data_IF_914776422458
#
_entry.id   IF_914776422458
#
_cell.length_a   1.000
_cell.length_b   1.000
_cell.length_c   1.000
_cell.angle_alpha   90.00
_cell.angle_beta   90.00
_cell.angle_gamma   90.00
#
_symmetry.space_group_name_H-M   'P 1'
#
loop_
_entity.id
_entity.type
_entity.pdbx_description
1 polymer ?
#
# COMPACT_ATOMS: atom_id res chain seq x y z
N UNK A 1 2.94 30.72 5.32
CA UNK A 1 3.40 30.65 3.69
C UNK A 1 3.25 28.97 3.23
N UNK A 2 2.98 28.89 1.97
CA UNK A 2 2.66 27.69 1.29
C UNK A 2 4.26 26.82 1.45
N UNK A 3 3.86 25.35 1.70
CA UNK A 3 4.96 24.56 1.73
C UNK A 3 4.81 23.84 0.50
N UNK A 4 5.16 24.03 -0.61
CA UNK A 4 5.23 22.84 -1.49
C UNK A 4 6.76 21.53 -1.47
N UNK A 5 6.98 21.57 -0.22
CA UNK A 5 8.00 20.18 0.09
C UNK A 5 6.93 19.50 0.59
N UNK A 6 6.21 20.14 1.61
CA UNK A 6 4.90 19.18 2.21
C UNK A 6 4.63 18.14 1.38
N UNK A 7 3.70 19.14 0.16
CA UNK A 7 2.95 18.11 -0.61
C UNK A 7 3.68 17.20 -1.41
N UNK A 8 4.83 17.48 -2.09
CA UNK A 8 6.08 16.57 -2.33
C UNK A 8 6.26 15.39 -1.63
N UNK A 9 6.76 15.62 -0.42
CA UNK A 9 6.72 14.71 0.53
C UNK A 9 5.78 13.44 0.87
N UNK A 10 4.18 14.43 0.78
CA UNK A 10 3.43 13.12 0.44
C UNK A 10 3.06 12.52 -0.62
N UNK A 11 3.38 12.73 -1.77
CA UNK A 11 3.31 12.30 -2.94
C UNK A 11 4.60 11.13 -3.03
N UNK A 12 5.49 11.70 -2.07
CA UNK A 12 6.79 10.56 -2.23
C UNK A 12 6.49 9.29 -1.19
N UNK A 13 5.90 9.75 -0.14
CA UNK A 13 5.20 8.58 0.55
C UNK A 13 3.83 7.63 -0.14
N UNK A 14 3.47 8.35 -1.01
CA UNK A 14 2.34 7.56 -1.73
C UNK A 14 2.75 6.46 -2.57
N UNK A 15 3.77 6.77 -3.01
CA UNK A 15 4.42 6.35 -4.10
C UNK A 15 5.49 5.26 -3.31
N UNK A 16 5.82 5.82 -2.29
CA UNK A 16 6.96 4.66 -1.69
C UNK A 16 5.54 3.23 -0.75
N UNK A 17 4.62 3.81 -0.23
CA UNK A 17 3.51 2.47 -0.19
C UNK A 17 3.52 1.79 -1.18
N UNK A 18 3.62 2.22 -2.57
CA UNK A 18 2.78 1.32 -3.90
C UNK A 18 4.18 0.60 -4.09
N UNK A 19 5.02 0.86 -3.65
CA UNK A 19 6.37 0.01 -3.82
C UNK A 19 6.66 -0.97 -3.02
N UNK A 20 6.12 -0.51 -1.72
CA UNK A 20 6.20 -1.74 -0.88
C UNK A 20 4.98 -3.11 -0.80
N UNK A 21 3.80 -2.32 -1.03
CA UNK A 21 2.80 -2.98 -2.05
C UNK A 21 3.37 -3.95 -2.91
N UNK A 22 4.04 -3.28 -4.10
CA UNK A 22 4.28 -4.37 -5.18
C UNK A 22 5.67 -5.33 -4.74
N UNK A 23 6.30 -4.61 -3.88
CA UNK A 23 7.66 -5.94 -3.44
C UNK A 23 7.33 -7.12 -2.84
N UNK A 24 6.03 -6.60 -1.97
CA UNK A 24 5.38 -8.34 -1.43
C UNK A 24 4.53 -9.16 -2.28
N UNK A 25 4.32 -8.39 -3.25
CA UNK A 25 3.29 -9.31 -4.56
C UNK A 25 4.39 -9.67 -5.40
N UNK A 26 5.56 -9.62 -5.34
CA UNK A 26 6.74 -9.46 -6.45
C UNK A 26 7.33 -11.07 -7.13
N UNK A 27 7.21 -11.77 -5.49
CA UNK A 27 7.38 -13.18 -5.80
C UNK A 27 6.41 -14.27 -5.53
N UNK A 28 6.71 -15.41 -6.54
CA UNK A 28 5.92 -16.73 -5.86
C UNK A 28 6.65 -17.42 -4.87
N UNK A 29 7.31 -16.56 -3.81
CA UNK A 29 8.25 -17.50 -2.85
C UNK A 29 7.60 -16.62 -1.41
N UNK A 30 6.94 -17.71 -0.38
CA UNK A 30 6.75 -17.32 0.74
C UNK A 30 7.42 -15.88 1.46
N UNK A 31 7.02 -14.95 1.44
CA UNK A 31 7.43 -13.88 2.07
C UNK A 31 6.74 -13.36 3.42
N UNK A 32 7.22 -12.82 4.53
CA UNK A 32 6.51 -12.55 5.43
C UNK A 32 5.85 -11.13 5.33
N UNK A 33 6.72 -10.26 4.73
CA UNK A 33 6.06 -8.87 4.26
C UNK A 33 4.12 -8.85 3.17
N UNK A 34 4.40 -10.26 3.01
CA UNK A 34 3.02 -10.31 1.95
C UNK A 34 1.80 -9.90 3.25
N UNK A 35 2.29 -10.46 4.44
CA UNK A 35 0.89 -10.11 5.44
C UNK A 35 0.75 -8.60 6.20
N UNK A 36 2.05 -7.98 5.55
CA UNK A 36 1.73 -6.41 6.39
C UNK A 36 0.45 -5.90 5.41
N UNK A 37 -0.06 -6.12 4.04
CA UNK A 37 -1.13 -5.75 3.86
C UNK A 37 -2.15 -6.37 4.31
N UNK A 38 -2.20 -7.16 5.49
CA UNK A 38 -3.86 -7.53 6.28
C UNK A 38 -3.60 -6.87 8.00
N UNK A 39 -4.49 -6.24 7.94
CA UNK A 39 -4.66 -5.86 9.15
C UNK A 39 -6.10 -6.13 9.44
N UNK A 40 -5.64 -6.34 11.01
CA UNK A 40 -6.56 -7.09 12.22
C UNK A 40 -7.47 -6.30 12.89
N UNK A 41 -8.32 -5.94 13.01
CA UNK A 41 -9.10 -5.22 14.04
C UNK A 41 -9.03 -6.22 15.58
N UNK A 42 -8.46 -5.66 16.61
CA UNK A 42 -7.95 -6.19 17.71
C UNK A 42 -8.68 -5.19 18.91
N UNK A 43 -9.45 -5.79 19.92
CA UNK A 43 -9.99 -4.71 20.17
C UNK A 43 -10.10 -2.85 20.35
N UNK A 44 -10.87 -3.12 19.17
CA UNK A 44 -11.35 -1.82 18.65
C UNK A 44 -10.15 -1.03 17.56
N UNK A 45 -8.53 -2.02 17.34
CA UNK A 45 -7.72 -1.17 16.89
C UNK A 45 -7.03 -2.41 15.62
N UNK A 46 -6.60 -1.57 14.69
CA UNK A 46 -5.90 -1.92 13.88
C UNK A 46 -4.65 -2.38 13.81
N UNK A 47 -4.40 -3.45 14.00
CA UNK A 47 -3.08 -4.22 14.23
C UNK A 47 -2.55 -4.91 13.29
N UNK A 48 -0.96 -4.87 12.39
CA UNK A 48 -0.72 -5.95 11.76
C UNK A 48 -0.45 -7.17 12.14
N UNK A 49 -0.19 -7.98 11.40
CA UNK A 49 -0.22 -9.64 11.44
C UNK A 49 1.03 -9.80 12.73
N UNK A 50 2.14 -9.43 12.30
CA UNK A 50 2.95 -9.57 13.04
C UNK A 50 3.49 -8.61 14.33
N UNK A 51 1.95 -8.20 14.80
CA UNK A 51 2.32 -7.21 16.31
C UNK A 51 1.40 -8.67 17.07
N UNK A 52 0.89 -9.56 16.72
CA UNK A 52 -0.07 -10.50 17.72
C UNK A 52 0.51 -11.83 17.34
N UNK A 53 1.27 -12.20 16.43
CA UNK A 53 1.74 -13.01 16.11
C UNK A 53 3.73 -13.20 15.43
N UNK A 54 4.29 -14.57 15.73
CA UNK A 54 5.28 -14.84 15.30
C UNK A 54 5.14 -15.66 13.91
N UNK A 55 5.61 -14.70 12.62
CA UNK A 55 5.64 -14.98 11.75
C UNK A 55 7.09 -15.99 11.07
N UNK A 56 7.33 -17.23 10.41
CA UNK A 56 8.33 -18.29 9.85
C UNK A 56 8.08 -18.18 8.58
N UNK A 57 8.66 -18.68 7.75
CA UNK A 57 8.74 -18.87 6.51
C UNK A 57 9.61 -20.53 6.28
N UNK A 58 9.18 -21.17 7.10
CA UNK A 58 9.85 -22.68 7.07
C UNK A 58 10.27 -23.51 5.86
N UNK A 59 9.34 -23.10 4.75
CA UNK A 59 9.97 -23.35 3.20
C UNK A 59 9.72 -22.40 2.68
N UNK A 60 10.11 -22.55 0.85
CA UNK A 60 9.98 -21.25 -0.07
C UNK A 60 8.78 -21.09 -0.14
N UNK A 61 7.26 -21.86 -0.09
CA UNK A 61 5.82 -21.59 -0.35
C UNK A 61 5.09 -22.10 0.93
N UNK A 62 5.55 -21.69 2.04
CA UNK A 62 4.99 -21.89 3.27
C UNK A 62 5.16 -20.71 4.48
N UNK A 63 3.91 -20.07 4.84
CA UNK A 63 4.14 -19.64 6.20
C UNK A 63 3.44 -19.61 7.44
N UNK A 64 3.94 -20.00 8.25
CA UNK A 64 3.97 -20.29 9.34
C UNK A 64 3.08 -19.10 10.38
N UNK A 65 2.24 -19.04 11.01
CA UNK A 65 1.83 -17.91 11.92
C UNK A 65 1.12 -18.30 13.11
N UNK A 66 2.73 -18.21 14.25
CA UNK A 66 2.71 -18.84 15.35
C UNK A 66 1.50 -17.70 16.48
N UNK A 67 0.59 -17.87 16.42
CA UNK A 67 -0.44 -16.82 16.79
C UNK A 67 -0.06 -16.90 18.88
N UNK A 68 -0.04 -15.64 19.35
CA UNK A 68 0.23 -15.74 20.53
C UNK A 68 -0.99 -16.05 21.70
N UNK A 69 -2.40 -15.42 21.31
CA UNK A 69 -3.42 -15.04 21.37
C UNK A 69 -4.32 -16.29 20.72
N UNK A 70 -5.27 -17.25 21.15
CA UNK A 70 -5.71 -18.49 20.63
C UNK A 70 -7.29 -17.56 20.14
N UNK A 71 -7.81 -16.55 20.87
CA UNK A 71 -8.60 -15.87 20.56
C UNK A 71 -8.96 -14.94 19.09
N UNK A 72 -7.16 -14.61 18.64
CA UNK A 72 -7.24 -14.04 17.74
C UNK A 72 -7.31 -15.02 16.31
N UNK A 73 -6.47 -16.15 16.85
CA UNK A 73 -6.81 -16.95 15.65
C UNK A 73 -7.74 -17.28 14.60
N UNK A 74 -8.90 -16.75 14.99
CA UNK A 74 -10.51 -16.88 14.25
C UNK A 74 -10.12 -15.38 13.44
N UNK A 75 -9.46 -14.33 13.76
CA UNK A 75 -9.66 -13.15 13.27
C UNK A 75 -8.45 -12.99 12.43
N UNK A 76 -7.34 -13.65 12.56
CA UNK A 76 -6.53 -13.79 11.55
C UNK A 76 -7.12 -14.78 10.23
N UNK A 77 -7.83 -15.82 10.51
CA UNK A 77 -8.23 -16.44 9.76
C UNK A 77 -9.22 -15.76 8.71
N UNK A 78 -9.92 -14.81 9.34
CA UNK A 78 -11.14 -14.67 8.47
C UNK A 78 -10.73 -13.52 7.93
N UNK A 79 -9.69 -12.48 8.71
CA UNK A 79 -8.55 -11.47 8.14
C UNK A 79 -8.21 -12.04 6.83
N UNK A 80 -7.26 -12.84 6.12
CA UNK A 80 -6.58 -13.41 5.46
C UNK A 80 -7.68 -14.15 4.15
N UNK A 81 -8.94 -15.07 4.87
CA UNK A 81 -10.02 -15.51 3.99
C UNK A 81 -10.24 -13.67 2.65
N UNK A 82 -10.60 -13.14 4.18
CA UNK A 82 -11.24 -12.06 2.83
C UNK A 82 -10.14 -11.33 1.99
N UNK A 83 -9.09 -11.09 2.04
CA UNK A 83 -7.53 -10.45 1.71
C UNK A 83 -7.42 -10.55 0.22
N UNK A 84 -7.21 -10.04 -0.77
CA UNK A 84 -7.07 -10.00 -1.93
C UNK A 84 -6.23 -11.48 -2.84
N UNK A 85 -5.24 -11.65 -1.41
CA UNK A 85 -4.19 -12.78 -1.72
C UNK A 85 -4.37 -13.92 -2.30
N UNK A 86 -5.77 -14.51 -2.19
CA UNK A 86 -6.48 -15.93 -2.50
C UNK A 86 -5.23 -17.02 -1.70
N UNK A 87 -5.42 -16.89 -0.72
CA UNK A 87 -4.83 -18.08 0.30
C UNK A 87 -5.78 -18.28 1.46
N UNK A 88 -5.48 -19.79 1.29
CA UNK A 88 -6.03 -20.55 2.13
C UNK A 88 -5.31 -21.04 3.53
N UNK A 89 -6.00 -20.12 4.54
CA UNK A 89 -5.17 -20.76 6.05
C UNK A 89 -5.52 -22.15 6.31
N UNK A 90 -4.75 -22.89 6.97
CA UNK A 90 -4.81 -24.14 7.67
C UNK A 90 -4.79 -23.56 9.16
N UNK A 91 -5.84 -23.75 10.21
CA UNK A 91 -5.74 -23.62 11.68
C UNK A 91 -5.06 -25.24 11.82
N UNK A 92 -3.89 -24.86 12.64
CA UNK A 92 -4.05 -26.02 13.57
C UNK A 92 -3.61 -25.73 15.16
N UNK A 93 -4.31 -25.71 15.93
CA UNK A 93 -4.21 -24.75 17.03
C UNK A 93 -4.13 -23.01 17.25
N UNK A 94 -3.20 -23.07 17.69
CA UNK A 94 -2.39 -21.56 18.04
C UNK A 94 -1.59 -21.10 16.38
N UNK A 95 -1.53 -22.30 15.50
CA UNK A 95 -0.33 -22.41 14.85
C UNK A 95 -1.54 -22.47 13.39
N UNK A 96 -1.18 -21.10 12.06
CA UNK A 96 -2.08 -20.90 11.06
C UNK A 96 -0.80 -21.73 10.05
N UNK A 97 -1.17 -22.48 9.38
CA UNK A 97 -0.13 -22.37 8.34
C UNK A 97 -0.58 -21.87 6.48
N UNK A 98 0.00 -21.24 5.85
CA UNK A 98 -0.59 -20.46 4.56
C UNK A 98 0.33 -21.45 3.39
N UNK A 99 -0.04 -22.02 2.89
CA UNK A 99 0.40 -22.35 1.67
C UNK A 99 0.33 -21.61 0.85
N UNK A 100 1.40 -21.48 0.27
CA UNK A 100 1.45 -20.46 -1.16
C UNK A 100 1.02 -20.90 -2.50
N UNK A 101 0.29 -20.83 -3.59
CA UNK A 101 0.18 -21.52 -4.46
C UNK A 101 1.40 -21.01 -5.56
N UNK A 102 1.38 -21.95 -6.65
CA UNK A 102 2.46 -22.05 -7.26
C UNK A 102 2.26 -20.76 -8.52
N UNK A 103 3.39 -20.04 -8.95
CA UNK A 103 2.76 -18.48 -9.83
C UNK A 103 2.53 -19.86 -11.51
N UNK A 104 1.09 -19.46 -11.50
CA UNK A 104 0.52 -20.36 -12.86
C UNK A 104 0.03 -18.64 -13.91
N UNK A 105 -0.45 -19.26 -15.30
CA UNK A 105 -0.65 -18.01 -16.11
C UNK A 105 -2.01 -17.22 -15.38
N UNK A 106 -3.32 -18.11 -14.77
CA UNK A 106 -4.33 -17.73 -14.05
C UNK A 106 -3.72 -16.61 -12.41
N UNK A 107 -3.17 -17.14 -11.86
CA UNK A 107 -1.98 -16.34 -10.84
C UNK A 107 -1.69 -15.21 -11.15
N UNK A 108 -0.70 -14.97 -12.33
CA UNK A 108 -0.13 -14.26 -13.27
C UNK A 108 -1.12 -12.95 -13.32
N UNK A 109 -2.27 -13.45 -13.94
CA UNK A 109 -3.58 -12.82 -14.21
C UNK A 109 -4.47 -11.71 -13.30
N UNK A 110 -4.45 -12.42 -12.66
CA UNK A 110 -4.87 -12.01 -10.65
C UNK A 110 -4.01 -10.83 -10.26
N UNK A 111 -2.57 -11.23 -10.56
CA UNK A 111 -1.43 -10.61 -9.74
C UNK A 111 -1.30 -9.42 -10.65
N UNK A 112 -1.67 -9.38 -12.09
CA UNK A 112 -1.54 -8.16 -12.48
C UNK A 112 -2.87 -7.28 -12.46
N UNK A 113 -3.57 -7.99 -12.61
CA UNK A 113 -5.01 -6.89 -11.84
C UNK A 113 -5.03 -6.29 -10.69
N UNK A 114 -4.33 -6.72 -10.04
CA UNK A 114 -4.28 -6.53 -8.46
C UNK A 114 -3.16 -5.42 -8.44
N UNK A 115 -1.99 -5.44 -8.84
CA UNK A 115 -1.46 -4.51 -9.42
C UNK A 115 -1.34 -3.50 -9.81
N UNK A 116 -2.51 -3.19 -11.26
CA UNK A 116 -3.27 -2.23 -11.79
C UNK A 116 -4.21 -1.36 -10.94
N UNK A 117 -5.20 -2.28 -9.81
CA UNK A 117 -5.71 -1.43 -9.03
C UNK A 117 -5.01 -0.70 -7.81
N UNK A 118 -4.00 -1.47 -7.04
CA UNK A 118 -3.26 -0.50 -6.17
C UNK A 118 -2.67 0.33 -7.11
N UNK A 119 -2.04 0.47 -8.21
CA UNK A 119 -1.91 1.62 -9.07
C UNK A 119 -2.90 2.69 -9.29
N UNK A 120 -3.86 2.68 -9.58
CA UNK A 120 -5.14 3.22 -9.40
C UNK A 120 -5.35 3.95 -8.32
N UNK A 121 -5.20 3.35 -7.10
CA UNK A 121 -5.34 4.10 -5.77
C UNK A 121 -4.70 5.13 -5.90
N UNK A 122 -3.04 4.68 -5.63
CA UNK A 122 -1.87 5.71 -5.46
C UNK A 122 -1.98 6.65 -6.14
N UNK A 123 -2.66 6.77 -7.59
CA UNK A 123 -3.04 7.97 -8.80
C UNK A 123 -3.87 8.69 -8.21
N UNK A 124 -5.24 8.22 -7.79
CA UNK A 124 -5.97 8.97 -6.65
C UNK A 124 -5.35 9.60 -5.44
N UNK A 125 -4.53 9.22 -4.92
CA UNK A 125 -4.19 10.05 -3.70
C UNK A 125 -3.41 10.88 -3.76
N UNK A 126 -2.48 10.73 -5.23
CA UNK A 126 -1.97 11.95 -6.04
C UNK A 126 -2.26 13.23 -6.20
N UNK A 127 -4.08 12.68 -6.90
CA UNK A 127 -4.74 13.86 -7.39
C UNK A 127 -5.18 14.52 -6.42
N UNK A 128 -5.59 13.54 -5.25
CA UNK A 128 -6.37 14.43 -3.81
C UNK A 128 -5.08 15.87 -3.10
N UNK A 129 -4.00 15.15 -3.50
CA UNK A 129 -2.62 15.75 -2.59
C UNK A 129 -2.86 17.06 -3.39
N UNK A 130 -2.28 16.74 -4.73
CA UNK A 130 -2.35 17.93 -6.01
C UNK A 130 -4.19 19.27 -5.86
N UNK A 131 -4.96 18.19 -5.51
CA UNK A 131 -6.37 19.26 -5.04
C UNK A 131 -6.31 19.92 -3.92
N UNK A 132 -6.00 19.02 -3.30
CA UNK A 132 -5.54 19.99 -1.67
C UNK A 132 -4.46 21.11 -1.37
N UNK A 133 -3.35 20.58 -2.30
CA UNK A 133 -2.28 21.84 -2.78
C UNK A 133 -3.12 22.82 -3.46
N UNK A 134 -3.94 23.03 -4.28
CA UNK A 134 -4.20 24.07 -5.19
C UNK A 134 -5.38 24.81 -4.52
N UNK A 135 -6.24 23.90 -3.75
CA UNK A 135 -7.15 24.64 -2.72
C UNK A 135 -6.48 25.59 -2.05
N UNK A 136 -5.53 24.82 -0.93
CA UNK A 136 -4.65 25.96 0.31
C UNK A 136 -4.35 27.06 -0.80
N UNK A 137 -3.76 26.88 -1.98
CA UNK A 137 -3.17 28.19 -2.85
C UNK A 137 -4.04 29.33 -2.73
N UNK A 138 -5.46 28.44 -3.33
CA UNK A 138 -6.50 29.68 -3.50
C UNK A 138 -7.15 30.50 -2.56
N UNK A 139 -6.69 29.41 -1.55
CA UNK A 139 -6.97 29.99 -0.12
C UNK A 139 -6.43 31.42 0.53
N UNK A 140 -4.78 31.17 0.04
CA UNK A 140 -3.95 31.93 0.58
C UNK A 140 -4.12 33.76 -0.34
N UNK A 141 -4.36 33.28 -1.82
CA UNK A 141 -4.67 34.32 -2.72
C UNK A 141 -5.53 34.88 -1.89
N UNK A 142 -6.70 34.43 -1.90
CA UNK A 142 -8.21 35.40 -0.59
C UNK A 142 -7.43 35.96 0.29
N UNK A 143 -6.29 35.56 1.15
CA UNK A 143 -6.12 36.09 2.09
C UNK A 143 -5.36 37.47 1.85
N UNK A 144 -5.07 37.42 0.59
CA UNK A 144 -4.20 38.48 0.52
C UNK A 144 -2.37 37.91 0.94
N UNK A 145 -2.48 36.82 1.44
CA UNK A 145 -1.24 36.47 1.69
C UNK A 145 0.11 36.28 1.25
N UNK A 146 -0.29 35.60 -0.54
CA UNK A 146 0.41 35.63 -1.32
C UNK A 146 0.05 36.40 -2.51
N UNK A 147 1.14 36.75 -3.56
CA UNK A 147 0.03 37.26 -4.78
C UNK A 147 -0.04 36.24 -5.87
N UNK A 148 -0.86 36.85 -6.97
CA UNK A 148 -1.21 36.44 -7.99
C UNK A 148 0.08 35.42 -9.43
N UNK A 149 1.14 36.27 -8.78
CA UNK A 149 2.28 35.26 -9.15
C UNK A 149 2.90 34.80 -9.16
N UNK A 150 3.55 35.05 -6.85
CA UNK A 150 3.41 33.86 -6.52
C UNK A 150 2.47 32.56 -6.44
N UNK A 151 0.78 32.81 -6.46
CA UNK A 151 0.14 31.78 -6.57
C UNK A 151 0.94 30.68 -7.76
N UNK A 152 0.77 31.50 -9.07
CA UNK A 152 1.32 30.61 -10.57
C UNK A 152 2.31 30.05 -10.18
N UNK A 153 3.66 30.65 -9.78
CA UNK A 153 4.82 30.05 -9.26
C UNK A 153 4.86 28.81 -8.97
N UNK A 154 3.85 28.48 -7.75
CA UNK A 154 3.72 27.15 -6.92
C UNK A 154 2.75 26.42 -6.97
N UNK A 155 1.84 26.91 -8.29
CA UNK A 155 0.75 26.19 -9.11
C UNK A 155 2.11 24.94 -10.38
N UNK A 156 2.72 25.62 -10.98
CA UNK A 156 3.84 25.63 -11.42
C UNK A 156 4.32 24.41 -10.70
N UNK A 157 4.64 24.69 -9.71
CA UNK A 157 5.54 23.73 -9.13
C UNK A 157 4.80 22.48 -8.17
N UNK A 158 3.93 22.55 -7.90
CA UNK A 158 3.10 21.27 -7.42
C UNK A 158 2.54 20.42 -9.03
N UNK A 159 2.28 21.28 -10.50
CA UNK A 159 2.29 19.93 -11.38
C UNK A 159 3.43 19.42 -11.49
N UNK A 160 4.48 20.16 -11.39
CA UNK A 160 5.80 19.38 -12.43
C UNK A 160 6.17 18.60 -11.00
N UNK A 161 5.78 18.35 -9.72
CA UNK A 161 5.95 17.26 -8.52
C UNK A 161 4.83 16.27 -8.88
N UNK A 162 3.71 16.84 -9.10
CA UNK A 162 2.74 15.54 -9.82
C UNK A 162 3.13 14.77 -11.08
N UNK A 163 3.88 15.60 -12.32
CA UNK A 163 4.18 14.75 -13.18
C UNK A 163 5.47 13.88 -12.96
N UNK A 164 5.92 14.87 -12.28
CA UNK A 164 7.37 13.39 -11.67
C UNK A 164 7.11 12.60 -11.23
N UNK A 165 6.16 12.45 -10.03
CA UNK A 165 5.09 11.36 -8.94
C UNK A 165 4.36 10.02 -10.15
N UNK A 166 3.50 11.03 -11.03
CA UNK A 166 2.91 9.53 -12.44
C UNK A 166 4.44 9.16 -13.05
N UNK A 167 5.65 9.71 -13.61
CA UNK A 167 6.39 9.26 -13.95
C UNK A 167 7.29 7.54 -13.37
N UNK A 168 7.39 7.97 -11.95
CA UNK A 168 7.71 6.99 -10.85
C UNK A 168 6.90 6.27 -10.38
N UNK A 169 5.51 6.42 -10.88
CA UNK A 169 4.80 5.78 -10.55
C UNK A 169 4.14 4.55 -11.81
N UNK A 170 4.71 4.99 -12.86
CA UNK A 170 4.72 4.14 -14.42
C UNK A 170 5.62 3.45 -14.22
N UNK A 171 6.99 3.98 -13.92
CA UNK A 171 8.25 2.94 -13.74
C UNK A 171 7.97 1.54 -13.00
N UNK A 172 7.49 1.67 -11.63
CA UNK A 172 7.36 1.22 -10.90
C UNK A 172 6.15 0.16 -11.52
N UNK A 173 5.13 0.40 -12.20
CA UNK A 173 4.19 -0.55 -13.00
C UNK A 173 4.81 -1.40 -14.03
N UNK A 174 5.81 -0.57 -14.93
CA UNK A 174 6.29 -1.09 -16.16
C UNK A 174 7.52 -2.56 -15.39
N UNK A 175 8.11 -1.96 -14.65
CA UNK A 175 8.95 -2.78 -13.43
C UNK A 175 8.52 -4.49 -13.47
N UNK A 176 7.37 -4.66 -12.99
CA UNK A 176 6.31 -6.27 -12.85
C UNK A 176 5.77 -6.26 -13.91
N UNK A 177 6.20 -5.92 -15.12
CA UNK A 177 5.45 -6.72 -16.16
C UNK A 177 6.98 -7.24 -16.87
#
# INVERSE_FOLDING_TARGET
>A
MFDDKSYSHKMDKAIEVFSKELSSLRTGRANASMLDLIKIDVYGQQMPINQISSITTPEPRMINIQVWDQNNVSLIDSAIQKSELGLNPQIEGQLIRLPIPELNEERRGELKKLIKSMGEKCKIAIRNIRRDANEELKKLLKSKEIGEDEEKSYEKNIQSITAVSYTHLRAHETSQN
#
